data_IF_757617415369
#
_entry.id   IF_757617415369
#
_cell.length_a   1.000
_cell.length_b   1.000
_cell.length_c   1.000
_cell.angle_alpha   90.00
_cell.angle_beta   90.00
_cell.angle_gamma   90.00
#
_symmetry.space_group_name_H-M   'P 1'
#
loop_
_entity.id
_entity.type
_entity.pdbx_description
1 polymer ?
#
# COMPACT_ATOMS: atom_id res chain seq x y z
N UNK A 1 3.46 7.33 11.01
CA UNK A 1 5.09 6.54 11.12
C UNK A 1 4.38 4.95 10.96
N UNK A 2 4.17 4.68 12.47
CA UNK A 2 3.78 3.04 11.95
C UNK A 2 2.80 2.16 11.09
N UNK A 3 1.54 3.29 10.82
CA UNK A 3 0.80 2.86 9.75
C UNK A 3 1.14 2.77 8.48
N UNK A 4 2.76 3.90 8.07
CA UNK A 4 3.50 3.25 6.65
C UNK A 4 3.63 2.11 6.74
N UNK A 5 5.00 2.05 7.77
CA UNK A 5 6.37 1.26 7.67
C UNK A 5 5.18 -0.69 7.63
N UNK A 6 4.43 -0.68 8.10
CA UNK A 6 3.25 -1.77 8.19
C UNK A 6 3.40 -2.34 6.63
N UNK A 7 2.78 -1.21 5.76
CA UNK A 7 2.35 -1.15 4.63
C UNK A 7 3.33 -2.11 3.68
N UNK A 8 4.53 -1.13 3.39
CA UNK A 8 5.83 -1.57 3.18
C UNK A 8 6.14 -3.15 3.19
N UNK A 9 6.71 -3.87 4.10
CA UNK A 9 6.28 -5.44 4.10
C UNK A 9 5.58 -6.27 2.98
N UNK A 10 4.57 -5.89 2.94
CA UNK A 10 3.41 -6.68 2.23
C UNK A 10 3.84 -6.55 0.63
N UNK A 11 3.58 -4.97 0.27
CA UNK A 11 4.43 -4.96 -1.02
C UNK A 11 5.49 -5.43 -1.53
N UNK A 12 6.43 -4.84 -0.52
CA UNK A 12 8.14 -5.56 -1.67
C UNK A 12 7.73 -7.10 -1.88
N UNK A 13 6.61 -7.69 -1.39
CA UNK A 13 6.95 -9.39 -0.85
C UNK A 13 6.07 -9.45 -2.34
N UNK A 14 4.84 -8.34 -2.66
CA UNK A 14 4.16 -8.46 -3.79
C UNK A 14 4.92 -8.40 -5.10
N UNK A 15 5.45 -6.91 -5.43
CA UNK A 15 6.21 -6.84 -6.58
C UNK A 15 7.11 -7.89 -6.59
N UNK A 16 8.17 -8.18 -5.61
CA UNK A 16 9.21 -9.51 -5.76
C UNK A 16 8.82 -10.53 -6.25
N UNK A 17 7.56 -10.72 -6.35
CA UNK A 17 6.59 -11.74 -7.14
C UNK A 17 5.84 -11.69 -7.99
N UNK A 18 5.94 -10.52 -8.33
CA UNK A 18 4.99 -10.47 -9.84
C UNK A 18 5.71 -11.28 -11.08
N UNK A 19 6.86 -11.71 -11.51
CA UNK A 19 7.26 -12.49 -12.64
C UNK A 19 7.02 -14.19 -12.29
N UNK A 20 6.41 -14.23 -11.30
CA UNK A 20 6.22 -15.77 -10.76
C UNK A 20 4.63 -15.78 -11.39
N UNK A 21 4.00 -14.85 -11.51
CA UNK A 21 2.52 -14.63 -12.14
C UNK A 21 2.60 -14.25 -13.62
N UNK A 22 3.36 -13.26 -14.11
CA UNK A 22 3.49 -12.26 -15.59
C UNK A 22 5.28 -13.16 -15.77
N UNK A 23 5.04 -14.16 -16.46
CA UNK A 23 6.47 -14.92 -17.15
C UNK A 23 6.91 -14.49 -18.26
N UNK A 24 6.85 -12.73 -18.00
CA UNK A 24 8.00 -12.09 -18.96
C UNK A 24 9.00 -11.58 -18.64
N UNK A 25 10.20 -11.88 -19.09
CA UNK A 25 11.48 -11.22 -18.66
C UNK A 25 11.41 -9.79 -18.21
N UNK A 26 10.84 -8.71 -19.09
CA UNK A 26 10.79 -7.42 -18.59
C UNK A 26 10.17 -7.09 -17.28
N UNK A 27 9.17 -7.65 -17.09
CA UNK A 27 7.96 -7.80 -16.15
C UNK A 27 8.70 -8.52 -14.67
N UNK A 28 9.33 -9.39 -14.72
CA UNK A 28 10.45 -9.70 -13.52
C UNK A 28 11.02 -8.62 -12.88
N UNK A 29 11.92 -8.42 -14.52
CA UNK A 29 13.00 -7.09 -13.77
C UNK A 29 12.53 -5.88 -13.44
N UNK A 30 11.08 -5.72 -13.64
CA UNK A 30 10.36 -4.30 -13.04
C UNK A 30 9.85 -4.83 -11.78
N UNK A 31 9.32 -5.85 -11.64
CA UNK A 31 9.18 -6.61 -10.48
C UNK A 31 10.35 -6.38 -9.27
N UNK A 32 11.49 -6.36 -9.66
CA UNK A 32 12.39 -6.42 -8.56
C UNK A 32 12.97 -5.09 -8.64
N UNK A 33 13.09 -4.22 -9.59
CA UNK A 33 13.33 -2.68 -9.27
C UNK A 33 11.96 -2.07 -8.48
N UNK A 34 10.75 -2.55 -8.69
CA UNK A 34 9.75 -2.01 -7.61
C UNK A 34 10.07 -2.26 -6.25
N UNK A 35 10.12 -3.64 -6.01
CA UNK A 35 10.50 -4.57 -5.03
C UNK A 35 12.04 -3.48 -4.16
N UNK A 36 12.70 -3.13 -4.85
CA UNK A 36 13.90 -2.72 -4.33
C UNK A 36 13.62 -1.15 -3.68
N UNK A 37 12.80 -0.26 -4.43
CA UNK A 37 12.04 0.71 -3.95
C UNK A 37 11.56 0.70 -2.64
N UNK A 38 10.30 -0.41 -2.29
CA UNK A 38 9.94 -0.58 -1.27
C UNK A 38 11.01 -0.80 0.08
N UNK A 39 12.08 -1.71 -0.13
CA UNK A 39 12.95 -1.80 0.78
C UNK A 39 13.83 -0.19 1.32
N UNK A 40 14.17 0.08 0.16
CA UNK A 40 14.52 1.78 0.15
C UNK A 40 13.77 2.39 1.39
N UNK A 41 12.32 2.71 1.36
CA UNK A 41 11.46 3.36 1.96
C UNK A 41 11.48 2.29 3.45
N UNK A 42 11.24 1.40 3.47
CA UNK A 42 11.45 0.84 4.84
C UNK A 42 12.33 0.64 5.58
N UNK A 43 13.62 1.07 5.07
CA UNK A 43 14.99 1.56 6.14
C UNK A 43 14.97 2.89 6.04
N UNK A 44 14.49 3.73 5.21
CA UNK A 44 14.12 5.33 5.80
C UNK A 44 13.16 5.59 6.66
N UNK A 45 12.46 4.87 6.66
CA UNK A 45 11.36 4.51 7.77
C UNK A 45 11.84 4.29 9.25
N UNK A 46 12.57 2.63 8.99
CA UNK A 46 13.08 2.49 10.37
C UNK A 46 14.18 3.30 10.79
N UNK A 47 14.92 3.84 9.91
CA UNK A 47 15.84 5.12 10.25
C UNK A 47 15.75 6.09 11.11
N UNK A 48 14.23 6.98 10.52
CA UNK A 48 13.54 7.81 11.04
C UNK A 48 13.03 7.39 12.38
N UNK A 49 12.53 6.36 12.62
CA UNK A 49 11.30 5.68 13.99
C UNK A 49 12.99 5.94 14.96
N UNK A 50 14.33 5.18 14.71
CA UNK A 50 15.43 5.18 15.93
C UNK A 50 15.70 6.84 15.89
N UNK A 51 15.91 7.88 14.73
CA UNK A 51 16.17 9.41 14.86
C UNK A 51 15.55 9.81 15.95
N UNK A 52 14.03 9.23 15.86
CA UNK A 52 12.98 10.39 16.35
C UNK A 52 13.18 9.45 17.97
N UNK A 53 13.48 8.28 18.54
CA UNK A 53 13.36 7.47 19.69
C UNK A 53 12.08 6.98 19.91
N UNK A 54 11.36 6.64 18.64
CA UNK A 54 10.01 6.33 18.36
C UNK A 54 9.73 4.60 18.45
N UNK A 55 11.05 3.69 18.15
CA UNK A 55 10.75 2.16 18.25
C UNK A 55 9.68 1.42 19.37
N UNK A 56 9.68 2.07 20.32
CA UNK A 56 8.72 1.31 21.60
C UNK A 56 7.45 1.88 20.77
N UNK A 57 7.45 2.96 20.51
CA UNK A 57 6.10 3.62 20.00
C UNK A 57 5.42 2.82 18.94
N UNK A 58 6.05 2.54 18.14
CA UNK A 58 6.07 1.84 16.73
C UNK A 58 5.18 0.89 17.12
N UNK A 59 6.02 -0.19 17.64
CA UNK A 59 5.59 -1.66 18.35
C UNK A 59 4.31 -1.58 19.04
N UNK A 60 4.01 -0.57 20.30
CA UNK A 60 2.80 -0.13 20.54
C UNK A 60 1.41 -0.27 19.53
N UNK A 61 1.98 0.49 18.75
CA UNK A 61 0.78 0.77 17.91
C UNK A 61 0.47 0.07 16.93
N UNK A 62 1.07 -0.88 16.76
CA UNK A 62 1.18 -2.29 16.19
C UNK A 62 -0.06 -2.93 16.73
N UNK A 63 -0.28 -2.52 17.75
CA UNK A 63 -1.43 -3.95 18.65
C UNK A 63 -2.70 -2.86 18.43
N UNK A 64 -2.39 -2.17 18.17
CA UNK A 64 -3.77 -1.13 18.00
C UNK A 64 -4.97 -1.57 16.91
N UNK A 65 -6.10 -2.04 17.55
CA UNK A 65 -7.11 -2.66 16.51
C UNK A 65 -7.10 -2.11 15.25
N UNK A 66 -7.60 -0.32 15.59
CA UNK A 66 -7.39 0.50 14.37
C UNK A 66 -6.02 -0.06 13.30
N UNK A 67 -4.91 -0.17 13.75
CA UNK A 67 -3.69 -0.27 12.86
C UNK A 67 -3.99 -2.26 12.75
N UNK A 68 -4.24 -3.19 13.12
CA UNK A 68 -4.55 -4.48 13.21
C UNK A 68 -5.77 -4.28 12.08
N UNK A 69 -6.51 -3.47 11.97
CA UNK A 69 -7.61 -3.64 10.92
C UNK A 69 -6.89 -3.27 9.16
N UNK A 70 -6.17 -2.54 9.30
CA UNK A 70 -5.49 -2.13 7.89
C UNK A 70 -4.77 -3.70 7.69
N UNK A 71 -4.13 -4.62 8.68
CA UNK A 71 -3.00 -5.86 8.39
C UNK A 71 -3.94 -6.66 7.63
N UNK A 72 -5.47 -6.50 8.56
CA UNK A 72 -6.24 -7.60 8.14
C UNK A 72 -6.85 -7.92 6.73
N UNK A 73 -7.06 -6.50 5.85
CA UNK A 73 -7.34 -6.06 5.02
C UNK A 73 -6.52 -6.57 4.03
N UNK A 74 -4.87 -5.83 4.32
CA UNK A 74 -3.73 -6.39 3.23
C UNK A 74 -3.67 -7.75 3.20
N UNK A 75 -3.67 -8.55 4.37
CA UNK A 75 -3.74 -10.39 4.52
C UNK A 75 -4.64 -10.62 3.42
N UNK A 76 -5.52 -10.30 3.50
CA UNK A 76 -7.13 -11.24 3.02
C UNK A 76 -6.94 -10.70 1.61
N UNK A 77 -6.18 -9.96 0.94
CA UNK A 77 -5.95 -9.76 -0.69
C UNK A 77 -4.64 -10.52 -0.82
N UNK A 78 -4.12 -10.97 0.29
CA UNK A 78 -2.84 -12.36 -0.20
C UNK A 78 -3.61 -13.42 -0.18
N UNK A 79 -4.63 -13.78 0.65
CA UNK A 79 -5.42 -15.06 0.83
C UNK A 79 -5.98 -15.50 -0.33
N UNK A 80 -6.33 -17.04 -0.25
CA UNK A 80 -6.76 -17.49 -1.64
C UNK A 80 -8.24 -17.44 -1.56
N UNK A 81 -9.14 -15.89 -2.14
CA UNK A 81 -10.37 -15.70 -2.50
C UNK A 81 -10.92 -16.66 -3.24
N UNK A 82 -10.48 -16.78 -4.66
CA UNK A 82 -10.97 -17.40 -6.11
C UNK A 82 -9.89 -18.92 -6.26
N UNK A 83 -10.72 -19.92 -6.88
CA UNK A 83 -10.48 -21.08 -6.64
C UNK A 83 -9.38 -20.93 -8.11
N UNK A 84 -9.73 -20.02 -8.87
CA UNK A 84 -8.90 -20.00 -10.30
C UNK A 84 -7.41 -18.82 -9.83
N UNK A 85 -6.92 -19.65 -10.27
CA UNK A 85 -5.35 -18.73 -9.69
C UNK A 85 -5.31 -17.20 -10.29
N UNK A 86 -5.46 -17.65 -11.57
CA UNK A 86 -5.57 -16.33 -12.27
C UNK A 86 -6.52 -14.98 -12.55
N UNK A 87 -7.58 -15.25 -12.07
CA UNK A 87 -9.04 -14.84 -11.50
C UNK A 87 -8.07 -13.90 -9.98
N UNK A 88 -7.67 -14.60 -9.00
CA UNK A 88 -7.34 -14.09 -7.60
C UNK A 88 -5.87 -13.71 -8.11
N UNK A 89 -5.30 -13.47 -8.74
CA UNK A 89 -4.34 -12.96 -9.07
C UNK A 89 -4.22 -11.39 -9.73
N UNK A 90 -5.71 -11.17 -10.42
CA UNK A 90 -5.47 -9.90 -10.80
C UNK A 90 -6.37 -9.68 -9.80
N UNK A 91 -7.43 -10.09 -8.96
CA UNK A 91 -8.46 -9.38 -7.73
C UNK A 91 -6.97 -8.50 -6.95
N UNK A 92 -6.23 -9.87 -6.60
CA UNK A 92 -4.87 -8.89 -5.88
C UNK A 92 -3.94 -7.97 -6.34
N UNK A 93 -3.70 -8.05 -7.73
CA UNK A 93 -3.39 -7.33 -8.04
C UNK A 93 -3.62 -5.69 -8.08
N UNK A 94 -5.21 -5.63 -8.58
CA UNK A 94 -5.98 -4.36 -8.75
C UNK A 94 -6.05 -4.32 -6.62
N UNK A 95 -6.43 -4.88 -5.76
CA UNK A 95 -6.38 -4.67 -4.67
C UNK A 95 -4.93 -3.98 -4.06
N UNK A 96 -4.15 -4.60 -4.62
CA UNK A 96 -2.60 -3.65 -4.04
C UNK A 96 -2.32 -2.37 -4.96
N UNK A 97 -2.44 -2.58 -6.59
CA UNK A 97 -2.27 -1.55 -7.08
C UNK A 97 -3.34 -0.14 -6.83
N UNK A 98 -4.39 -0.20 -6.71
CA UNK A 98 -5.78 0.87 -6.65
C UNK A 98 -5.32 1.32 -5.28
N UNK A 99 -5.51 0.43 -3.92
CA UNK A 99 -6.02 0.76 -3.09
C UNK A 99 -4.33 0.66 -2.18
N UNK A 100 -3.69 0.15 -2.22
CA UNK A 100 -2.58 -0.06 -1.56
C UNK A 100 -1.12 1.14 -1.84
N UNK A 101 -1.16 1.41 -3.19
CA UNK A 101 -0.52 2.44 -3.44
C UNK A 101 -0.64 3.75 -3.78
N UNK A 102 -2.43 3.92 -4.04
CA UNK A 102 -2.88 5.07 -3.86
C UNK A 102 -3.65 5.63 -3.17
N UNK A 103 -4.18 4.35 -2.35
CA UNK A 103 -5.10 5.20 -0.76
C UNK A 103 -4.42 4.67 0.58
N UNK A 104 -3.97 4.20 0.59
CA UNK A 104 -3.20 3.21 2.03
C UNK A 104 -2.19 4.45 2.63
N UNK A 105 -1.29 4.83 1.97
CA UNK A 105 0.20 5.77 2.60
C UNK A 105 -0.76 7.21 2.41
N UNK A 106 -1.40 7.61 1.35
CA UNK A 106 -1.26 9.31 1.12
C UNK A 106 -2.13 9.68 2.23
N UNK A 107 -3.13 9.58 2.45
CA UNK A 107 -3.91 10.30 3.67
C UNK A 107 -2.84 10.66 4.98
N UNK A 108 -1.58 9.92 6.03
CA UNK A 108 -0.84 10.23 6.42
C UNK A 108 0.48 10.93 5.83
N UNK A 109 0.62 11.02 4.42
CA UNK A 109 1.46 11.79 3.89
C UNK A 109 0.95 13.14 3.94
N UNK A 110 -0.46 13.01 4.10
CA UNK A 110 -1.11 14.82 3.70
C UNK A 110 -0.82 15.07 4.98
N UNK A 111 -0.79 14.27 6.33
CA UNK A 111 -0.77 14.72 7.49
C UNK A 111 0.32 15.35 8.06
N UNK A 112 1.36 14.62 7.51
CA UNK A 112 3.23 14.58 7.99
C UNK A 112 3.30 15.96 7.07
N UNK A 113 2.87 16.11 5.24
CA UNK A 113 3.01 17.37 5.20
C UNK A 113 2.37 18.27 5.56
N UNK A 114 1.31 18.30 6.10
CA UNK A 114 0.41 19.52 7.08
C UNK A 114 1.13 20.18 8.33
N UNK A 115 1.98 19.30 8.73
CA UNK A 115 2.54 20.07 10.13
C UNK A 115 3.74 20.70 9.22
N UNK A 116 4.53 20.13 8.55
CA UNK A 116 5.66 20.99 8.02
C UNK A 116 4.99 21.88 7.53
N UNK A 117 4.11 22.47 6.49
CA UNK A 117 3.47 23.04 6.19
C UNK A 117 3.02 24.72 7.06
N UNK A 118 2.65 24.27 7.95
CA UNK A 118 1.84 25.23 8.65
C UNK A 118 2.35 25.25 10.07
N UNK A 119 3.09 24.60 10.74
CA UNK A 119 3.68 24.20 11.91
C UNK A 119 5.26 24.63 11.84
N UNK A 120 5.63 24.71 10.52
CA UNK A 120 7.61 24.15 9.88
C UNK A 120 8.23 23.17 10.66
N UNK A 121 7.36 22.59 11.13
CA UNK A 121 8.58 20.96 11.59
C UNK A 121 8.69 19.78 10.89
N UNK A 122 8.62 18.81 11.14
CA UNK A 122 9.43 17.67 10.51
C UNK A 122 9.76 17.39 9.16
N UNK A 123 10.14 18.61 8.95
CA UNK A 123 10.98 19.16 7.24
C UNK A 123 11.37 17.63 6.48
N UNK A 124 12.36 16.79 7.82
CA UNK A 124 13.00 15.84 6.99
C UNK A 124 12.31 14.80 6.77
N UNK A 125 11.34 14.42 7.87
CA UNK A 125 10.06 13.26 7.39
C UNK A 125 9.62 13.79 5.91
N UNK A 126 8.86 15.48 6.50
CA UNK A 126 7.83 15.65 4.95
C UNK A 126 8.79 15.10 3.69
N UNK A 127 10.14 15.49 3.70
CA UNK A 127 10.84 15.47 2.40
C UNK A 127 10.96 13.92 2.02
N UNK A 128 11.42 12.74 3.04
CA UNK A 128 10.80 11.74 2.77
C UNK A 128 9.85 11.35 2.31
N UNK A 129 8.84 11.51 2.84
CA UNK A 129 6.86 11.36 2.61
C UNK A 129 6.73 11.79 1.07
N UNK A 130 7.70 12.87 0.69
CA UNK A 130 7.45 13.70 -0.82
C UNK A 130 8.04 12.64 -1.86
N UNK A 131 9.49 12.48 -1.38
CA UNK A 131 10.27 11.23 -2.17
C UNK A 131 9.35 10.02 -2.24
N UNK A 132 8.82 9.14 -1.02
CA UNK A 132 7.84 7.90 -1.37
C UNK A 132 6.40 8.14 -2.07
N UNK A 133 5.80 9.18 -1.94
CA UNK A 133 4.47 9.78 -2.58
C UNK A 133 4.60 9.42 -4.36
N UNK A 134 6.09 10.06 -4.34
CA UNK A 134 6.63 10.26 -5.96
C UNK A 134 6.78 8.79 -6.37
N UNK A 135 7.23 8.00 -6.17
CA UNK A 135 7.52 6.89 -6.23
C UNK A 135 6.54 5.88 -6.04
N UNK A 136 5.53 5.77 -4.77
CA UNK A 136 4.28 5.01 -5.14
C UNK A 136 3.03 5.26 -6.08
N UNK A 137 3.27 6.89 -6.94
CA UNK A 137 2.70 7.00 -8.05
C UNK A 137 2.90 6.26 -9.02
N UNK A 138 4.52 6.11 -9.33
CA UNK A 138 5.07 5.12 -9.95
C UNK A 138 4.03 3.41 -10.08
N UNK A 139 4.63 3.34 -9.29
CA UNK A 139 4.19 1.80 -8.62
C UNK A 139 2.65 1.63 -9.08
N UNK A 140 1.48 2.35 -8.32
CA UNK A 140 0.31 2.59 -8.82
C UNK A 140 -0.31 2.56 -10.67
N UNK A 141 1.00 3.64 -11.37
CA UNK A 141 0.72 3.53 -12.85
C UNK A 141 1.03 2.69 -13.65
N UNK A 142 2.10 1.75 -13.13
CA UNK A 142 2.30 0.15 -13.59
C UNK A 142 1.57 -0.99 -13.36
N UNK A 143 0.84 -0.55 -11.98
CA UNK A 143 -0.20 -1.43 -11.60
C UNK A 143 -1.34 -1.35 -12.71
N UNK A 144 -1.97 -0.47 -12.57
CA UNK A 144 -2.50 0.45 -13.71
C UNK A 144 -2.79 -0.41 -14.96
N UNK A 145 -1.92 -0.25 -15.45
CA UNK A 145 -1.11 -0.45 -16.95
C UNK A 145 -1.38 -1.90 -16.95
N UNK A 146 -0.61 -2.82 -16.01
CA UNK A 146 -0.50 -4.05 -15.93
C UNK A 146 -1.89 -4.37 -16.34
N UNK A 147 -3.32 -3.86 -15.07
CA UNK A 147 -4.20 -4.83 -14.95
C UNK A 147 -4.83 -4.80 -16.26
N UNK A 148 -4.89 -3.29 -16.96
CA UNK A 148 -5.54 -3.02 -18.49
C UNK A 148 -5.03 -4.23 -19.37
N UNK A 149 -3.87 -4.41 -19.41
CA UNK A 149 -2.90 -5.60 -20.24
C UNK A 149 -3.71 -6.63 -20.03
N UNK A 150 -3.67 -7.48 -18.83
CA UNK A 150 -5.03 -8.39 -18.69
C UNK A 150 -6.13 -8.47 -18.50
N UNK A 151 -6.61 -7.40 -18.68
CA UNK A 151 -7.88 -7.52 -19.00
C UNK A 151 -8.48 -7.39 -20.77
N UNK A 152 -7.06 -6.88 -20.96
CA UNK A 152 -7.63 -6.64 -23.08
C UNK A 152 -7.14 -8.89 -22.94
N UNK A 153 -5.94 -8.83 -22.62
CA UNK A 153 -5.61 -10.70 -22.95
C UNK A 153 -6.47 -11.72 -22.40
N UNK A 154 -7.26 -11.42 -20.95
CA UNK A 154 -8.30 -12.37 -20.24
C UNK A 154 -9.33 -11.31 -20.21
N UNK A 155 -10.72 -11.16 -21.14
CA UNK A 155 -11.50 -10.66 -20.40
C UNK A 155 -13.01 -10.88 -19.72
N UNK A 156 -12.63 -12.23 -20.00
CA UNK A 156 -13.03 -13.29 -19.08
C UNK A 156 -13.11 -13.52 -17.65
N UNK A 157 -11.70 -13.11 -17.37
CA UNK A 157 -11.53 -13.47 -15.98
C UNK A 157 -12.22 -11.44 -15.15
N UNK A 158 -12.51 -10.39 -15.79
CA UNK A 158 -12.98 -9.27 -15.39
C UNK A 158 -14.56 -9.33 -15.41
N UNK A 159 -15.12 -10.21 -14.73
CA UNK A 159 -16.65 -10.62 -14.85
C UNK A 159 -17.21 -9.26 -13.47
N UNK A 160 -18.65 -9.55 -13.90
CA UNK A 160 -19.39 -9.04 -12.36
C UNK A 160 -19.13 -9.50 -11.24
N UNK A 161 -19.22 -10.68 -10.76
CA UNK A 161 -18.51 -11.21 -9.51
C UNK A 161 -17.12 -10.42 -8.79
N UNK A 162 -16.06 -10.28 -9.96
CA UNK A 162 -14.59 -9.65 -9.73
C UNK A 162 -15.07 -8.07 -9.26
N UNK A 163 -15.59 -7.66 -10.42
CA UNK A 163 -16.23 -5.75 -9.76
C UNK A 163 -16.67 -6.13 -8.47
N UNK A 164 -18.12 -6.62 -8.51
CA UNK A 164 -18.87 -6.43 -7.05
C UNK A 164 -17.53 -6.74 -5.93
N UNK A 165 -16.85 -7.41 -5.64
CA UNK A 165 -16.01 -8.20 -5.07
C UNK A 165 -15.16 -7.09 -4.87
N UNK A 166 -14.27 -6.22 -5.57
CA UNK A 166 -13.60 -5.36 -5.83
C UNK A 166 -13.88 -3.86 -4.92
N UNK A 167 -15.44 -3.66 -5.60
CA UNK A 167 -16.23 -2.75 -5.14
C UNK A 167 -16.15 -2.95 -3.25
N UNK A 168 -16.87 -4.33 -2.78
CA UNK A 168 -16.47 -4.47 -1.71
C UNK A 168 -15.88 -3.99 -0.38
N UNK A 169 -14.11 -4.64 -1.42
CA UNK A 169 -13.37 -4.45 -0.50
C UNK A 169 -12.43 -3.49 -0.29
N UNK A 170 -12.74 -2.27 -1.76
CA UNK A 170 -12.74 -0.77 -1.54
C UNK A 170 -13.05 -0.58 -0.06
N UNK A 171 -14.51 -0.43 0.14
CA UNK A 171 -15.54 0.28 0.56
C UNK A 171 -14.97 -0.13 1.71
N UNK A 172 -14.40 -1.54 2.26
CA UNK A 172 -13.89 -1.47 3.22
C UNK A 172 -12.29 -1.36 3.68
N UNK A 173 -11.66 -1.64 2.77
CA UNK A 173 -10.14 -0.51 2.80
C UNK A 173 -10.72 0.95 3.47
N UNK A 174 -11.63 1.86 2.75
CA UNK A 174 -11.87 3.17 2.71
C UNK A 174 -12.30 3.55 4.43
N UNK A 175 -13.03 2.56 4.74
CA UNK A 175 -13.84 2.65 6.03
C UNK A 175 -12.41 2.69 7.10
N UNK A 176 -11.54 1.35 7.00
CA UNK A 176 -10.63 1.35 7.68
C UNK A 176 -10.01 2.57 7.51
N UNK A 177 -9.55 3.29 6.61
CA UNK A 177 -8.49 3.96 6.86
C UNK A 177 -8.95 5.57 7.09
N UNK A 178 -10.42 5.49 7.09
CA UNK A 178 -10.79 7.09 8.17
C UNK A 178 -10.83 6.60 9.32
N UNK A 179 -11.15 5.32 9.75
CA UNK A 179 -10.97 4.75 11.51
C UNK A 179 -9.66 5.74 11.75
N UNK A 180 -8.51 5.41 11.06
CA UNK A 180 -6.80 5.71 10.87
C UNK A 180 -6.89 7.45 10.78
N UNK A 181 -7.49 8.17 10.07
CA UNK A 181 -7.43 9.30 10.57
C UNK A 181 -8.28 10.30 11.56
N UNK A 182 -9.24 9.35 11.51
CA UNK A 182 -9.75 9.85 12.97
C UNK A 182 -9.07 9.19 14.27
N UNK A 183 -8.70 8.50 14.62
CA UNK A 183 -7.33 8.03 15.39
C UNK A 183 -6.15 9.55 15.52
N UNK A 184 -5.72 9.68 14.50
CA UNK A 184 -4.56 10.30 13.88
C UNK A 184 -5.39 12.28 14.67
N UNK A 185 -6.37 12.09 13.86
CA UNK A 185 -7.13 13.70 14.42
C UNK A 185 -7.28 13.70 15.73
N UNK A 186 -7.64 12.53 16.76
CA UNK A 186 -8.64 12.53 17.86
C UNK A 186 -9.21 13.53 18.18
N UNK A 187 -9.36 14.44 19.41
CA UNK A 187 -10.60 15.37 19.13
C UNK A 187 -10.80 16.77 18.63
N UNK A 188 -9.84 16.56 17.16
CA UNK A 188 -9.70 17.63 16.53
C UNK A 188 -10.95 17.58 15.24
N UNK A 189 -12.12 16.46 15.33
CA UNK A 189 -12.61 16.02 14.58
C UNK A 189 -13.76 16.83 14.72
#
# INVERSE_FOLDING_TARGET
MSAIGQIEIAVKKFWAKIGDNLPHPSINDLGYVMANVEVIHNVAYEKLLVSLGLEDVFDENLKLDIIQGRVNYLRKYLHKYYKDSKKQYIYSMILFTLYVENVSLFSQFYVINWFNRHKNVLKDTAQQVAYTAKEETIHALVGIKLVNVLREEYPELFDADLEDKILTEAEEAFKCECKIIDWILGDYS
#
